data_IF_464014076947
#
_entry.id   IF_464014076947
#
_cell.length_a   1.000
_cell.length_b   1.000
_cell.length_c   1.000
_cell.angle_alpha   90.00
_cell.angle_beta   90.00
_cell.angle_gamma   90.00
#
_symmetry.space_group_name_H-M   'P 1'
#
loop_
_entity.id
_entity.type
_entity.pdbx_description
1 polymer ?
#
# COMPACT_ATOMS: atom_id res chain seq x y z
N UNK A 1 -10.80 43.97 -19.11
CA UNK A 1 -10.03 42.84 -19.87
C UNK A 1 -8.50 42.71 -19.46
N UNK A 2 -7.55 43.83 -19.68
CA UNK A 2 -6.13 43.29 -19.74
C UNK A 2 -6.24 42.92 -18.01
N UNK A 3 -6.47 43.65 -16.88
CA UNK A 3 -6.25 43.29 -15.34
C UNK A 3 -6.39 42.17 -15.06
N UNK A 4 -8.17 41.92 -15.65
CA UNK A 4 -8.10 40.29 -15.26
C UNK A 4 -7.37 39.56 -16.06
N UNK A 5 -6.94 39.52 -17.49
CA UNK A 5 -5.84 38.79 -18.51
C UNK A 5 -4.85 38.29 -17.18
N UNK A 6 -4.18 39.88 -16.79
CA UNK A 6 -3.00 39.81 -16.02
C UNK A 6 -3.09 38.73 -14.64
N UNK A 7 -4.15 38.99 -13.75
CA UNK A 7 -4.23 38.78 -12.48
C UNK A 7 -4.57 37.25 -12.99
N UNK A 8 -4.76 36.82 -13.92
CA UNK A 8 -5.77 34.93 -14.15
C UNK A 8 -4.08 34.63 -14.83
N UNK A 9 -3.40 35.21 -15.30
CA UNK A 9 -1.65 34.56 -15.54
C UNK A 9 -1.05 34.76 -14.32
N UNK A 10 -0.90 35.92 -13.34
CA UNK A 10 -0.43 35.78 -12.29
C UNK A 10 -0.75 34.96 -11.15
N UNK A 11 -1.75 34.13 -11.12
CA UNK A 11 -2.49 32.87 -10.31
C UNK A 11 -2.35 31.84 -11.03
N UNK A 12 -1.95 31.52 -12.23
CA UNK A 12 -1.35 30.15 -12.78
C UNK A 12 0.10 30.48 -12.62
N UNK A 13 1.13 31.41 -12.58
CA UNK A 13 2.07 31.17 -12.50
C UNK A 13 2.35 31.03 -11.39
N UNK A 14 1.83 31.76 -9.91
CA UNK A 14 1.93 31.50 -8.68
C UNK A 14 1.60 29.72 -8.38
N UNK A 15 0.53 28.88 -9.06
CA UNK A 15 0.24 27.82 -8.81
C UNK A 15 1.39 26.94 -9.45
N UNK A 16 1.87 27.14 -10.52
CA UNK A 16 3.15 26.79 -11.38
C UNK A 16 3.92 26.89 -10.29
N UNK A 17 4.23 27.92 -9.98
CA UNK A 17 5.57 28.32 -8.83
C UNK A 17 5.59 26.90 -7.87
N UNK A 18 4.17 27.31 -7.05
CA UNK A 18 3.91 26.43 -5.94
C UNK A 18 4.27 24.93 -6.19
N UNK A 19 3.66 24.74 -7.41
CA UNK A 19 3.83 23.00 -7.58
C UNK A 19 5.21 22.78 -8.07
N UNK A 20 5.92 23.18 -8.54
CA UNK A 20 7.57 23.10 -8.96
C UNK A 20 8.25 23.16 -7.69
N UNK A 21 7.93 24.30 -7.32
CA UNK A 21 8.66 24.27 -5.43
C UNK A 21 8.54 22.80 -4.79
N UNK A 22 6.59 22.71 -4.95
CA UNK A 22 6.44 21.50 -4.23
C UNK A 22 7.68 20.38 -4.26
N UNK A 23 7.67 19.73 -5.89
CA UNK A 23 7.88 18.75 -6.48
C UNK A 23 9.88 19.26 -6.13
N UNK A 24 10.17 20.41 -5.76
CA UNK A 24 11.89 20.14 -5.87
C UNK A 24 11.70 20.66 -4.44
N UNK A 25 11.17 20.68 -3.27
CA UNK A 25 11.62 21.00 -2.14
C UNK A 25 10.71 19.68 -1.36
N UNK A 26 10.26 19.10 -1.78
CA UNK A 26 9.61 17.83 -1.02
C UNK A 26 10.83 16.71 -0.86
N UNK A 27 11.41 16.93 -1.86
CA UNK A 27 12.88 15.88 -1.59
C UNK A 27 13.36 16.46 -0.68
N UNK A 28 13.98 17.47 -0.44
CA UNK A 28 14.68 17.72 0.70
C UNK A 28 14.16 17.71 2.35
N UNK A 29 12.62 17.66 1.92
CA UNK A 29 12.35 17.80 3.47
C UNK A 29 11.09 16.33 4.09
N UNK A 30 11.56 15.63 3.01
CA UNK A 30 11.05 14.05 2.83
C UNK A 30 12.09 12.71 3.72
N UNK A 31 13.18 13.35 3.70
CA UNK A 31 14.38 12.78 4.51
C UNK A 31 14.07 11.18 3.41
N UNK A 32 14.88 10.79 2.88
CA UNK A 32 15.12 9.28 2.76
C UNK A 32 13.92 8.03 3.28
N UNK A 33 13.15 8.13 4.03
CA UNK A 33 12.57 7.62 5.12
C UNK A 33 11.75 6.23 4.64
N UNK A 34 10.57 7.51 3.94
CA UNK A 34 9.48 6.29 3.33
C UNK A 34 8.99 6.76 1.51
N UNK A 35 8.83 5.75 0.58
CA UNK A 35 8.33 5.70 -0.26
C UNK A 35 9.21 5.72 -1.22
N UNK A 36 8.42 5.87 -2.93
CA UNK A 36 9.15 4.83 -3.98
C UNK A 36 10.29 5.80 -4.07
N UNK A 37 10.45 7.35 -4.10
CA UNK A 37 12.02 7.79 -4.24
C UNK A 37 12.76 7.24 -3.58
N UNK A 38 12.17 6.96 -2.35
CA UNK A 38 13.51 6.55 -1.63
C UNK A 38 14.05 4.95 -1.87
N UNK A 39 13.34 4.14 -2.75
CA UNK A 39 13.77 2.51 -3.04
C UNK A 39 14.81 3.40 -4.56
N UNK A 40 14.17 4.10 -5.20
CA UNK A 40 14.64 4.76 -6.44
C UNK A 40 15.83 5.28 -6.50
N UNK A 41 16.00 5.73 -5.44
CA UNK A 41 17.46 6.33 -4.85
C UNK A 41 18.57 5.26 -3.96
N UNK A 42 17.83 4.50 -3.60
CA UNK A 42 18.20 3.45 -3.08
C UNK A 42 18.76 2.23 -4.25
N UNK A 43 17.96 2.43 -5.31
CA UNK A 43 18.54 1.35 -6.72
C UNK A 43 18.46 -0.38 -6.62
N UNK A 44 18.46 -0.38 -5.32
CA UNK A 44 18.46 -2.32 -5.53
C UNK A 44 18.07 -2.38 -3.99
N UNK A 45 17.45 -3.58 -3.80
CA UNK A 45 16.28 -4.24 -2.66
C UNK A 45 16.54 -5.40 -3.08
N UNK A 46 16.51 -6.58 -1.50
CA UNK A 46 16.47 -7.46 -1.88
C UNK A 46 15.27 -8.54 -1.22
N UNK A 47 14.72 -7.40 -0.59
CA UNK A 47 12.98 -8.38 -0.27
C UNK A 47 12.31 -6.51 -0.24
N UNK A 48 11.36 -6.97 -1.20
CA UNK A 48 10.50 -5.58 -1.47
C UNK A 48 8.97 -5.69 -1.08
N UNK A 49 8.14 -5.20 -0.34
CA UNK A 49 7.24 -6.00 0.02
C UNK A 49 6.09 -4.31 -0.39
N UNK A 50 5.22 -4.95 -1.03
CA UNK A 50 4.22 -3.33 -1.80
C UNK A 50 2.47 -3.79 -1.15
N UNK A 51 2.10 -3.23 -0.28
CA UNK A 51 0.76 -3.34 0.33
C UNK A 51 0.06 -2.52 0.53
N UNK A 52 -1.04 -2.46 1.27
CA UNK A 52 -2.07 -1.46 1.54
C UNK A 52 -2.19 -1.25 2.99
N UNK A 53 -2.82 -1.57 4.44
CA UNK A 53 -2.77 -1.26 5.31
C UNK A 53 -2.86 -2.34 6.35
N UNK A 54 -2.92 -3.63 5.33
CA UNK A 54 -2.63 -4.96 5.70
C UNK A 54 -0.89 -5.33 5.97
N UNK A 55 -0.36 -4.58 5.14
CA UNK A 55 1.42 -4.94 5.00
C UNK A 55 1.52 -3.62 6.30
N UNK A 56 1.36 -2.77 6.41
CA UNK A 56 1.24 -1.40 7.21
C UNK A 56 1.73 -1.91 8.58
N UNK A 57 -0.04 -2.79 9.02
CA UNK A 57 -0.11 -2.95 10.71
C UNK A 57 0.54 -4.32 10.32
N UNK A 58 0.12 -5.23 9.36
CA UNK A 58 0.34 -6.95 9.42
C UNK A 58 1.96 -6.92 9.49
N UNK A 59 3.03 -6.55 8.75
CA UNK A 59 4.29 -6.49 8.76
C UNK A 59 5.24 -5.93 9.90
N UNK A 60 6.34 -6.37 10.54
CA UNK A 60 6.77 -6.21 11.12
C UNK A 60 8.49 -6.18 11.05
N UNK A 61 8.74 -4.99 10.55
CA UNK A 61 9.85 -4.12 9.99
C UNK A 61 11.41 -4.85 10.95
N UNK A 62 11.34 -5.06 12.02
CA UNK A 62 12.07 -5.74 12.57
C UNK A 62 12.85 -7.03 12.93
N UNK A 63 10.89 -7.84 12.87
CA UNK A 63 11.42 -8.82 12.94
C UNK A 63 11.52 -9.61 11.04
N UNK A 64 11.60 -8.96 10.28
CA UNK A 64 11.85 -9.37 8.57
C UNK A 64 13.12 -8.80 8.57
N UNK A 65 14.11 -7.73 8.96
CA UNK A 65 15.29 -7.93 8.72
C UNK A 65 16.18 -8.42 9.70
N UNK A 66 15.98 -9.06 10.96
CA UNK A 66 16.49 -10.15 12.08
C UNK A 66 16.74 -11.44 11.55
N UNK A 67 15.49 -12.05 10.32
CA UNK A 67 15.35 -13.26 9.94
C UNK A 67 15.60 -13.04 8.46
N UNK A 68 15.64 -12.30 7.66
CA UNK A 68 15.68 -12.45 6.37
C UNK A 68 17.33 -11.96 6.09
N UNK A 69 18.00 -13.04 4.88
CA UNK A 69 19.21 -12.23 4.65
C UNK A 69 18.81 -10.95 3.79
N UNK A 70 19.74 -9.81 3.59
CA UNK A 70 19.67 -8.88 2.59
C UNK A 70 19.45 -7.75 3.22
N UNK A 71 18.65 -6.84 1.92
CA UNK A 71 18.18 -5.48 2.81
C UNK A 71 16.08 -5.74 2.55
N UNK A 72 15.22 -5.15 3.51
CA UNK A 72 14.20 -5.15 3.38
C UNK A 72 13.26 -3.69 3.18
N UNK A 73 12.46 -3.60 2.35
CA UNK A 73 11.61 -2.50 2.34
C UNK A 73 10.11 -3.05 1.99
N UNK A 74 9.61 -2.11 3.02
CA UNK A 74 8.18 -2.07 3.48
C UNK A 74 7.08 -1.33 2.20
N UNK A 75 6.95 -0.83 1.49
CA UNK A 75 5.95 0.44 0.37
C UNK A 75 4.47 -0.08 0.92
N UNK A 76 4.01 0.77 1.70
CA UNK A 76 2.76 0.75 1.83
C UNK A 76 1.89 1.75 2.26
N UNK A 77 0.83 2.24 1.68
CA UNK A 77 -0.12 3.23 1.52
C UNK A 77 -1.81 2.47 2.16
N UNK A 78 -2.19 3.15 2.91
CA UNK A 78 -3.59 3.04 3.80
C UNK A 78 -4.67 2.95 2.20
N UNK A 79 -5.22 1.64 2.11
CA UNK A 79 -6.47 1.41 1.02
C UNK A 79 -5.69 1.48 -0.55
N UNK A 80 -4.24 1.20 -0.55
CA UNK A 80 -3.84 0.85 -2.11
C UNK A 80 -4.53 -0.48 -2.16
N UNK A 81 -4.62 -0.63 -3.61
CA UNK A 81 -4.84 -1.20 -4.57
C UNK A 81 -4.51 -2.24 -5.45
N UNK A 82 -4.41 -3.41 -6.25
CA UNK A 82 -3.91 -3.74 -7.11
C UNK A 82 -3.41 -3.40 -8.28
N UNK A 83 -4.55 -1.84 -8.45
CA UNK A 83 -4.13 -1.13 -9.60
C UNK A 83 -2.99 0.31 -9.39
N UNK A 84 -2.93 0.02 -8.19
CA UNK A 84 -2.07 1.41 -8.13
C UNK A 84 -0.48 0.55 -7.67
N UNK A 85 -0.62 -0.17 -6.90
CA UNK A 85 0.66 -1.06 -6.72
C UNK A 85 1.31 -1.83 -8.03
N UNK A 86 0.42 -2.38 -9.25
CA UNK A 86 1.12 -2.20 -10.51
C UNK A 86 1.92 -0.97 -10.57
N UNK A 87 1.07 0.10 -11.00
CA UNK A 87 1.63 1.73 -11.11
C UNK A 87 2.98 2.13 -10.48
N UNK A 88 2.79 1.95 -9.08
CA UNK A 88 4.08 1.91 -8.10
C UNK A 88 5.03 0.80 -8.61
N UNK A 89 5.17 -0.42 -9.10
CA UNK A 89 5.78 -1.18 -9.33
C UNK A 89 6.55 -0.74 -10.77
N UNK A 90 5.66 -0.47 -11.78
CA UNK A 90 6.47 -0.18 -12.91
C UNK A 90 6.83 0.94 -12.87
N UNK A 91 6.36 2.16 -12.20
CA UNK A 91 6.97 3.35 -11.96
C UNK A 91 9.09 3.28 -11.24
N UNK A 92 8.79 2.26 -10.48
CA UNK A 92 9.84 2.53 -10.11
C UNK A 92 11.44 1.50 -11.18
N UNK A 93 10.43 -0.03 -11.52
CA UNK A 93 11.12 -0.24 -12.55
C UNK A 93 12.00 0.22 -13.46
N UNK A 94 10.86 1.20 -14.09
CA UNK A 94 11.58 2.17 -15.25
C UNK A 94 12.40 3.02 -14.70
N UNK A 95 12.67 3.46 -13.50
CA UNK A 95 13.33 4.43 -12.95
C UNK A 95 14.74 3.44 -12.74
N UNK A 96 15.11 2.37 -12.75
CA UNK A 96 16.39 1.88 -12.77
C UNK A 96 16.17 0.78 -11.32
N UNK A 97 14.88 0.79 -10.37
CA UNK A 97 14.78 -0.18 -9.26
C UNK A 97 15.44 -1.50 -9.65
N UNK A 98 15.86 -2.12 -9.21
CA UNK A 98 16.11 -3.71 -8.85
C UNK A 98 15.51 -4.20 -8.14
N UNK A 99 14.70 -5.32 -7.48
CA UNK A 99 14.27 -6.17 -7.13
C UNK A 99 14.42 -7.44 -7.22
N UNK A 100 14.92 -8.48 -5.97
CA UNK A 100 15.49 -9.62 -6.22
C UNK A 100 13.75 -10.51 -6.15
N UNK A 101 13.36 -10.28 -4.74
CA UNK A 101 12.05 -10.99 -4.24
C UNK A 101 10.74 -9.79 -4.19
N UNK A 102 9.79 -10.35 -4.68
CA UNK A 102 8.56 -9.17 -4.36
C UNK A 102 7.47 -9.39 -3.89
N UNK A 103 6.66 -9.18 -2.97
CA UNK A 103 5.39 -9.83 -2.17
C UNK A 103 4.51 -8.77 -2.08
N UNK A 104 3.46 -9.33 -2.88
CA UNK A 104 2.46 -8.40 -3.02
C UNK A 104 1.49 -8.29 -1.80
N UNK A 105 0.85 -7.90 -1.37
CA UNK A 105 -0.48 -8.08 -0.73
C UNK A 105 -1.67 -8.46 -1.48
N UNK A 106 -1.91 -9.59 -0.49
CA UNK A 106 -3.05 -10.57 -0.94
C UNK A 106 -4.31 -10.37 -0.31
N UNK A 107 -5.51 -9.24 -0.36
CA UNK A 107 -6.49 -9.06 0.31
C UNK A 107 -7.11 -8.93 -0.25
N UNK A 108 -8.53 -9.78 -0.31
CA UNK A 108 -9.49 -10.49 -1.00
C UNK A 108 -10.97 -8.72 -0.97
N UNK A 109 -11.15 -8.19 -0.02
CA UNK A 109 -11.93 -6.97 -0.10
C UNK A 109 -11.50 -6.10 -1.86
N UNK A 110 -10.12 -6.03 -1.75
CA UNK A 110 -9.74 -5.36 -2.81
C UNK A 110 -10.32 -5.16 -4.26
N UNK A 111 -10.72 -6.42 -4.10
CA UNK A 111 -11.20 -6.92 -5.28
C UNK A 111 -12.41 -6.45 -5.80
N UNK A 112 -12.93 -5.69 -4.86
CA UNK A 112 -14.84 -5.01 -4.71
C UNK A 112 -14.59 -3.06 -4.65
N UNK A 113 -13.29 -2.76 -4.53
CA UNK A 113 -12.70 -1.43 -4.21
C UNK A 113 -13.09 -0.39 -5.47
N UNK A 114 -13.65 0.34 -6.00
CA UNK A 114 -13.81 1.42 -7.19
C UNK A 114 -12.07 2.01 -6.78
N UNK A 115 -11.24 1.83 -8.22
CA UNK A 115 -9.95 2.70 -8.10
C UNK A 115 -10.07 3.77 -7.58
N UNK A 116 -9.72 3.96 -6.56
CA UNK A 116 -9.14 5.39 -5.43
C UNK A 116 -7.59 4.74 -4.69
N UNK A 117 -6.93 6.03 -4.60
CA UNK A 117 -5.90 6.38 -4.21
C UNK A 117 -6.57 6.65 -2.33
N UNK A 118 -6.76 6.40 -1.39
CA UNK A 118 -7.02 7.12 0.13
C UNK A 118 -5.92 7.79 0.45
N UNK A 119 -4.96 7.04 -0.06
CA UNK A 119 -3.55 8.08 0.89
C UNK A 119 -2.74 8.48 -0.20
N UNK A 120 -2.55 9.70 -0.06
CA UNK A 120 -2.08 10.74 -0.68
C UNK A 120 -0.48 10.90 -0.97
N UNK A 121 0.16 10.13 0.32
CA UNK A 121 1.82 9.88 0.88
C UNK A 121 2.28 9.22 -0.86
N UNK A 122 1.19 8.51 -1.05
CA UNK A 122 1.79 7.47 -2.49
C UNK A 122 2.35 8.45 -3.52
N UNK A 123 1.75 9.95 -3.52
CA UNK A 123 2.28 11.16 -4.90
C UNK A 123 3.17 11.94 -4.14
N UNK A 124 3.77 11.86 -3.02
CA UNK A 124 5.06 12.46 -2.20
C UNK A 124 5.92 12.05 -3.29
N UNK A 125 6.66 13.22 -3.73
CA UNK A 125 8.18 13.34 -4.23
C UNK A 125 7.91 12.28 -5.62
N UNK A 126 6.78 12.04 -6.43
CA UNK A 126 6.95 11.23 -7.38
C UNK A 126 6.58 12.23 -9.07
N UNK A 127 6.72 11.95 -9.73
CA UNK A 127 6.88 13.42 -10.97
C UNK A 127 5.36 13.38 -11.03
N UNK A 128 5.53 14.37 -12.60
CA UNK A 128 3.51 14.27 -13.31
C UNK A 128 3.28 13.36 -13.77
N UNK A 129 3.93 12.50 -14.60
CA UNK A 129 3.70 11.46 -15.35
C UNK A 129 2.74 10.33 -14.55
N UNK A 130 3.73 9.85 -13.14
CA UNK A 130 2.93 9.24 -12.28
C UNK A 130 1.95 9.79 -11.63
N UNK A 131 1.45 11.14 -11.21
CA UNK A 131 0.25 11.88 -11.17
C UNK A 131 -0.45 11.94 -11.53
N UNK A 132 -0.33 11.99 -13.40
CA UNK A 132 -1.41 11.76 -14.72
C UNK A 132 -2.10 10.60 -14.99
N UNK A 133 -1.04 9.33 -14.63
CA UNK A 133 -1.21 8.04 -14.66
C UNK A 133 -2.49 7.40 -13.54
N UNK A 134 -2.11 8.15 -12.32
CA UNK A 134 -2.90 7.66 -11.18
C UNK A 134 -4.18 8.55 -11.23
N UNK A 135 -3.96 10.00 -11.84
CA UNK A 135 -5.62 10.54 -12.23
C UNK A 135 -6.53 9.71 -13.27
N UNK A 136 -5.94 9.80 -14.03
CA UNK A 136 -6.68 9.14 -15.75
C UNK A 136 -7.24 8.06 -14.79
N UNK A 137 -6.65 6.72 -14.31
CA UNK A 137 -7.04 5.44 -13.77
C UNK A 137 -8.02 5.88 -12.70
N UNK A 138 -7.86 6.97 -12.07
CA UNK A 138 -9.32 7.25 -11.22
C UNK A 138 -10.38 8.07 -11.44
N UNK A 139 -10.34 8.79 -12.94
CA UNK A 139 -11.45 9.42 -13.58
C UNK A 139 -12.17 8.84 -14.62
N UNK A 140 -11.74 7.48 -14.71
CA UNK A 140 -12.13 6.37 -15.63
C UNK A 140 -13.08 5.34 -14.68
N UNK A 141 -12.96 5.37 -13.60
CA UNK A 141 -14.21 4.67 -12.55
C UNK A 141 -14.79 5.95 -11.74
N UNK A 142 -14.50 6.62 -11.72
CA UNK A 142 -15.12 7.75 -10.66
C UNK A 142 -15.22 9.38 -11.39
N UNK A 143 -16.26 10.31 -10.70
CA UNK A 143 -16.89 11.57 -10.94
C UNK A 143 -15.79 12.34 -10.17
N UNK A 144 -14.39 12.76 -11.18
CA UNK A 144 -13.15 13.15 -10.31
C UNK A 144 -13.76 14.51 -10.79
N UNK A 145 -13.38 15.50 -9.95
CA UNK A 145 -13.58 17.40 -10.21
C UNK A 145 -12.32 17.76 -10.05
N UNK A 146 -12.48 19.08 -10.05
CA UNK A 146 -10.98 20.13 -9.90
C UNK A 146 -11.06 19.99 -8.52
N UNK A 147 -11.95 20.01 -7.14
CA UNK A 147 -11.56 19.97 -5.66
C UNK A 147 -11.14 18.15 -5.67
N UNK A 148 -11.88 17.03 -5.99
CA UNK A 148 -10.95 15.88 -5.59
C UNK A 148 -9.09 16.03 -6.23
N UNK A 149 -8.83 16.63 -7.76
CA UNK A 149 -7.60 17.35 -7.89
C UNK A 149 -6.77 17.96 -7.02
N UNK A 150 -7.12 18.97 -6.29
CA UNK A 150 -6.67 20.01 -5.34
C UNK A 150 -6.40 18.94 -4.32
N UNK A 151 -7.48 18.30 -3.76
CA UNK A 151 -7.40 17.64 -2.18
C UNK A 151 -5.99 16.69 -2.82
N UNK A 152 -5.92 15.98 -3.65
CA UNK A 152 -5.10 14.58 -3.72
C UNK A 152 -3.48 15.28 -4.20
N UNK A 153 -3.49 16.22 -5.04
CA UNK A 153 -2.02 16.70 -5.59
C UNK A 153 -1.87 18.17 -4.87
N UNK A 154 -2.85 18.91 -4.33
CA UNK A 154 -2.39 20.17 -3.52
C UNK A 154 -2.39 20.56 -2.00
N UNK A 155 -3.62 19.91 -2.24
CA UNK A 155 -3.81 19.87 -0.24
C UNK A 155 -3.67 18.31 0.43
N UNK A 156 -3.50 17.96 0.10
CA UNK A 156 -3.17 16.00 0.88
C UNK A 156 -2.16 16.41 1.54
N UNK A 157 -1.01 17.11 0.63
CA UNK A 157 0.18 17.53 0.59
C UNK A 157 0.79 18.55 1.85
N UNK A 158 -0.58 19.56 2.09
CA UNK A 158 -0.12 20.40 2.72
C UNK A 158 -0.03 20.88 4.46
N UNK A 159 -1.25 20.20 4.82
CA UNK A 159 -0.78 19.79 6.21
C UNK A 159 0.54 19.16 6.82
N UNK A 160 0.82 18.44 5.59
CA UNK A 160 1.99 18.25 5.82
C UNK A 160 3.52 18.68 5.76
N UNK A 161 3.27 19.31 4.34
CA UNK A 161 4.62 20.84 3.97
C UNK A 161 4.49 21.66 5.04
N UNK A 162 3.24 22.69 5.75
CA UNK A 162 3.35 23.79 6.58
C UNK A 162 3.65 23.12 7.96
N UNK A 163 3.94 21.55 8.27
CA UNK A 163 4.14 20.84 9.69
C UNK A 163 5.75 20.24 9.24
N UNK A 164 5.70 20.44 8.47
CA UNK A 164 6.82 19.60 7.50
C UNK A 164 8.20 19.10 8.67
N UNK A 165 8.76 20.32 9.11
CA UNK A 165 9.71 20.15 9.59
C UNK A 165 9.59 19.20 11.26
N UNK A 166 8.44 19.26 11.41
CA UNK A 166 8.17 19.23 12.57
C UNK A 166 7.60 17.19 12.66
N UNK A 167 6.33 17.30 11.66
CA UNK A 167 5.82 15.88 11.08
C UNK A 167 7.12 15.28 10.67
N UNK A 168 8.03 15.53 10.04
CA UNK A 168 8.82 14.64 9.57
C UNK A 168 10.06 13.95 10.37
N UNK A 169 9.89 14.85 11.44
CA UNK A 169 10.72 14.09 12.83
C UNK A 169 9.63 12.87 13.29
N UNK A 170 8.34 13.17 13.54
CA UNK A 170 7.56 12.28 13.61
C UNK A 170 7.28 11.11 12.36
N UNK A 171 7.28 11.46 11.45
CA UNK A 171 6.76 10.58 10.99
C UNK A 171 8.40 9.74 10.77
N UNK A 172 9.31 10.07 10.84
CA UNK A 172 10.37 9.24 10.62
C UNK A 172 10.81 8.99 12.21
N UNK A 173 10.33 8.91 13.13
CA UNK A 173 10.20 8.44 14.31
C UNK A 173 9.03 6.87 14.17
N UNK A 174 8.34 7.00 13.50
CA UNK A 174 7.16 6.18 13.66
C UNK A 174 7.23 4.62 12.27
N UNK A 175 8.41 5.32 11.02
CA UNK A 175 9.17 4.23 9.84
C UNK A 175 10.03 3.95 10.05
N UNK A 176 10.40 2.89 9.72
CA UNK A 176 12.04 2.58 9.41
C UNK A 176 11.96 1.41 7.90
N UNK A 177 12.85 1.95 6.88
CA UNK A 177 12.74 1.17 5.50
C UNK A 177 10.97 1.01 5.32
N UNK A 178 10.77 2.21 5.11
CA UNK A 178 8.87 1.92 4.96
C UNK A 178 7.68 1.14 6.11
N UNK A 179 8.31 0.51 6.87
CA UNK A 179 7.98 -0.65 8.01
C UNK A 179 7.40 0.65 9.64
N UNK A 180 5.58 0.27 9.19
CA UNK A 180 5.59 1.12 10.92
C UNK A 180 6.23 0.31 11.98
N UNK A 181 6.72 1.40 12.86
CA UNK A 181 6.96 1.54 13.99
C UNK A 181 5.92 1.00 15.22
N UNK A 182 4.96 1.46 14.87
CA UNK A 182 3.51 1.80 16.05
C UNK A 182 2.84 0.52 16.09
N UNK A 183 3.28 0.28 17.83
CA UNK A 183 3.28 -0.60 18.40
C UNK A 183 1.23 -0.31 18.75
N UNK A 184 0.57 -1.39 18.05
CA UNK A 184 -1.06 -1.02 18.04
C UNK A 184 -1.51 -1.94 18.97
N UNK A 185 -1.88 -2.13 20.13
CA UNK A 185 -2.96 -2.42 21.12
C UNK A 185 -3.89 -3.88 20.24
N UNK A 186 -3.75 -5.05 20.83
CA UNK A 186 -4.81 -5.84 20.41
C UNK A 186 -6.05 -5.61 21.05
N UNK A 187 -6.87 -6.14 20.98
CA UNK A 187 -8.43 -5.98 21.43
C UNK A 187 -8.92 -7.65 22.23
N UNK A 188 -9.65 -7.44 22.60
CA UNK A 188 -10.76 -8.60 23.38
C UNK A 188 -11.37 -9.42 22.63
N UNK A 189 -11.88 -10.79 22.50
CA UNK A 189 -12.40 -11.29 21.96
C UNK A 189 -13.63 -10.92 21.45
N UNK A 190 -14.20 -10.25 23.07
CA UNK A 190 -15.81 -10.33 23.35
C UNK A 190 -16.07 -8.81 22.23
N UNK A 191 -14.94 -7.71 22.05
CA UNK A 191 -14.95 -6.87 21.44
C UNK A 191 -14.88 -6.81 19.85
N UNK A 192 -14.15 -8.14 19.42
CA UNK A 192 -13.84 -8.45 17.97
C UNK A 192 -15.30 -9.25 17.57
N UNK A 193 -15.98 -9.56 18.53
CA UNK A 193 -17.25 -10.72 18.13
C UNK A 193 -18.26 -9.67 17.92
N UNK A 194 -18.17 -8.56 18.22
CA UNK A 194 -18.96 -7.54 18.03
C UNK A 194 -19.19 -6.39 16.67
N UNK A 195 -17.77 -6.75 16.29
CA UNK A 195 -18.02 -6.11 14.78
C UNK A 195 -18.01 -7.02 13.25
N UNK A 196 -18.26 -5.90 12.54
CA UNK A 196 -18.80 -6.69 11.56
C UNK A 196 -18.35 -5.83 10.41
N UNK A 197 -17.80 -6.58 9.18
CA UNK A 197 -17.58 -5.51 8.04
C UNK A 197 -18.08 -5.59 6.88
N UNK A 198 -19.66 -6.20 7.30
CA UNK A 198 -20.60 -6.48 6.04
C UNK A 198 -20.45 -7.55 4.83
N UNK A 199 -20.77 -7.19 4.18
CA UNK A 199 -20.44 -8.18 2.59
C UNK A 199 -20.28 -6.83 1.42
N UNK A 200 -19.67 -6.91 0.58
CA UNK A 200 -19.51 -6.53 -0.62
C UNK A 200 -20.09 -7.27 -2.01
N UNK A 201 -20.51 -6.25 -2.71
CA UNK A 201 -21.27 -6.13 -3.97
C UNK A 201 -20.15 -5.81 -4.79
N UNK A 202 -19.83 -6.80 -6.29
CA UNK A 202 -19.22 -7.00 -7.51
C UNK A 202 -17.67 -6.75 -7.15
N UNK A 203 -17.13 -7.08 -8.59
CA UNK A 203 -15.77 -7.31 -8.17
C UNK A 203 -15.42 -6.08 -9.26
N UNK A 204 -14.58 -5.73 -9.19
CA UNK A 204 -13.90 -4.79 -10.62
C UNK A 204 -12.84 -5.42 -11.23
N UNK A 205 -13.05 -5.62 -12.57
CA UNK A 205 -11.84 -6.29 -13.54
C UNK A 205 -10.66 -5.77 -13.21
N UNK A 206 -10.52 -4.12 -13.10
CA UNK A 206 -9.46 -3.59 -13.18
C UNK A 206 -8.67 -4.12 -12.04
N UNK A 207 -8.67 -4.72 -10.77
CA UNK A 207 -8.29 -4.97 -9.97
C UNK A 207 -7.82 -6.04 -9.95
N UNK A 208 -7.94 -6.75 -10.81
CA UNK A 208 -7.54 -8.11 -11.12
C UNK A 208 -6.32 -8.12 -12.23
N UNK A 209 -6.94 -7.27 -13.45
CA UNK A 209 -5.76 -6.34 -14.20
C UNK A 209 -4.41 -5.86 -13.43
N UNK A 210 -4.79 -4.99 -12.13
CA UNK A 210 -3.49 -4.87 -11.35
C UNK A 210 -2.55 -5.77 -11.48
N UNK A 211 -3.44 -6.96 -10.69
CA UNK A 211 -2.70 -8.36 -10.07
C UNK A 211 -2.00 -9.02 -11.56
N UNK A 212 -2.61 -9.24 -13.04
CA UNK A 212 -2.05 -9.22 -13.86
C UNK A 212 -1.10 -8.50 -14.35
N UNK A 213 -1.00 -7.55 -13.83
CA UNK A 213 0.14 -6.47 -14.03
C UNK A 213 1.58 -6.41 -13.68
N UNK A 214 1.00 -6.74 -12.43
CA UNK A 214 2.54 -7.07 -11.35
C UNK A 214 3.00 -8.48 -11.72
N UNK A 215 2.07 -9.46 -12.55
CA UNK A 215 2.40 -10.49 -12.46
C UNK A 215 3.69 -10.66 -13.80
N UNK A 216 3.15 -9.78 -15.03
CA UNK A 216 3.61 -9.35 -16.46
C UNK A 216 5.18 -8.54 -16.20
N UNK A 217 4.84 -8.11 -15.13
CA UNK A 217 6.19 -7.12 -14.78
C UNK A 217 7.66 -7.76 -13.80
N UNK A 218 6.99 -8.65 -13.26
CA UNK A 218 7.51 -9.75 -12.40
C UNK A 218 8.70 -10.53 -12.95
N UNK A 219 7.71 -11.70 -14.50
CA UNK A 219 8.17 -12.04 -15.34
C UNK A 219 8.99 -11.43 -16.64
N UNK A 220 8.93 -10.17 -16.89
CA UNK A 220 9.76 -8.97 -17.51
C UNK A 220 11.14 -8.67 -16.57
N UNK A 221 10.78 -8.47 -15.59
CA UNK A 221 12.15 -8.13 -15.17
C UNK A 221 13.15 -9.06 -14.59
N UNK A 222 12.53 -10.37 -14.24
CA UNK A 222 13.50 -11.67 -13.24
C UNK A 222 13.25 -11.60 -12.25
N UNK A 223 11.93 -11.55 -11.49
CA UNK A 223 11.46 -10.74 -10.33
C UNK A 223 11.24 -12.03 -9.97
N UNK A 224 11.47 -12.61 -8.11
CA UNK A 224 10.59 -13.96 -7.60
C UNK A 224 9.67 -13.02 -6.77
N UNK A 225 8.69 -12.97 -7.47
CA UNK A 225 7.15 -13.03 -6.90
C UNK A 225 6.38 -14.21 -6.12
N UNK A 226 5.47 -13.00 -5.03
CA UNK A 226 4.83 -14.04 -3.91
C UNK A 226 4.02 -12.67 -3.55
N UNK A 227 2.26 -13.20 -3.68
CA UNK A 227 1.11 -13.28 -3.14
C UNK A 227 0.99 -13.78 -1.79
N UNK A 228 0.79 -12.35 -0.58
CA UNK A 228 0.96 -12.61 0.58
C UNK A 228 -0.61 -12.15 1.21
N UNK A 229 -1.15 -12.79 1.79
CA UNK A 229 -2.25 -12.93 3.13
C UNK A 229 -1.72 -12.70 4.18
N UNK A 230 -2.59 -11.43 4.72
CA UNK A 230 -1.84 -11.17 6.15
C UNK A 230 -2.95 -11.97 6.79
N UNK A 231 -3.02 -12.28 8.34
CA UNK A 231 -3.57 -13.05 9.10
C UNK A 231 -4.77 -12.08 9.26
N UNK A 232 -5.93 -12.70 9.24
CA UNK A 232 -7.72 -12.17 9.51
C UNK A 232 -8.55 -12.85 11.14
N UNK A 233 -9.31 -11.76 11.43
CA UNK A 233 -9.70 -12.35 12.75
C UNK A 233 -10.55 -13.60 12.20
N UNK A 234 -10.93 -14.78 12.74
CA UNK A 234 -11.68 -15.78 12.81
C UNK A 234 -12.79 -15.69 12.00
N UNK A 235 -13.75 -15.11 12.71
CA UNK A 235 -14.93 -14.31 12.38
C UNK A 235 -15.53 -13.98 10.72
N UNK A 236 -14.42 -13.63 10.68
CA UNK A 236 -14.45 -12.81 9.36
C UNK A 236 -13.73 -14.01 8.34
N UNK A 237 -12.95 -14.87 8.63
CA UNK A 237 -13.09 -16.21 7.74
C UNK A 237 -13.86 -17.55 7.82
N UNK A 238 -14.50 -17.34 8.76
CA UNK A 238 -16.20 -17.90 9.06
C UNK A 238 -17.46 -17.40 8.26
N UNK A 239 -17.35 -16.21 8.14
CA UNK A 239 -18.40 -15.68 6.58
C UNK A 239 -18.43 -16.29 5.87
N UNK A 240 -19.72 -16.87 6.05
CA UNK A 240 -19.85 -17.71 4.19
C UNK A 240 -21.15 -16.94 3.65
N UNK A 241 -21.14 -15.84 3.70
CA UNK A 241 -22.36 -14.95 3.46
C UNK A 241 -22.00 -15.02 1.59
N UNK A 242 -22.66 -14.59 0.76
CA UNK A 242 -22.39 -13.96 -0.69
C UNK A 242 -21.62 -12.59 -0.23
N UNK A 243 -20.45 -12.31 -1.06
CA UNK A 243 -19.64 -10.93 -1.16
C UNK A 243 -19.12 -11.12 0.45
N UNK A 244 -18.90 -11.94 1.12
CA UNK A 244 -17.75 -12.52 2.38
C UNK A 244 -16.60 -12.47 1.92
N UNK A 245 -15.59 -12.06 3.06
CA UNK A 245 -14.11 -12.20 2.69
C UNK A 245 -13.60 -13.59 2.23
N UNK A 246 -14.40 -14.21 3.08
CA UNK A 246 -13.85 -15.91 2.48
C UNK A 246 -14.05 -16.58 1.00
N UNK A 247 -15.56 -15.71 0.31
CA UNK A 247 -16.26 -16.27 -0.77
C UNK A 247 -14.92 -15.44 -1.48
N UNK A 248 -14.63 -14.15 -1.36
CA UNK A 248 -13.60 -13.55 -2.68
C UNK A 248 -12.26 -13.15 -2.12
N UNK A 249 -12.14 -14.28 -1.28
CA UNK A 249 -10.65 -14.62 -1.16
C UNK A 249 -10.13 -16.14 -1.92
N UNK A 250 -11.56 -17.31 -1.99
CA UNK A 250 -11.60 -18.23 -3.01
C UNK A 250 -11.63 -17.31 -4.34
N UNK A 251 -12.26 -16.19 -4.88
CA UNK A 251 -11.88 -15.80 -5.95
C UNK A 251 -10.53 -15.53 -6.49
N UNK A 252 -10.00 -15.11 -5.39
CA UNK A 252 -8.48 -14.32 -5.54
C UNK A 252 -7.41 -15.68 -5.61
N UNK A 253 -7.74 -16.70 -4.95
CA UNK A 253 -7.36 -18.05 -5.05
C UNK A 253 -7.45 -18.23 -6.75
N UNK A 254 -8.43 -18.91 -6.59
CA UNK A 254 -9.02 -19.14 -8.46
C UNK A 254 -8.38 -18.27 -9.40
N UNK A 255 -8.01 -17.04 -9.49
CA UNK A 255 -7.05 -16.59 -10.26
C UNK A 255 -5.84 -16.27 -10.53
N UNK A 256 -5.60 -16.60 -8.72
CA UNK A 256 -3.45 -16.74 -9.18
C UNK A 256 -3.35 -18.27 -9.64
N UNK A 257 -4.72 -19.77 -9.09
CA UNK A 257 -4.28 -20.89 -9.85
C UNK A 257 -4.50 -20.58 -11.23
N UNK A 258 -5.17 -20.06 -11.66
CA UNK A 258 -5.05 -19.78 -13.66
C UNK A 258 -3.92 -18.62 -13.98
N UNK A 259 -3.36 -18.12 -13.18
CA UNK A 259 -2.49 -17.17 -13.93
C UNK A 259 -0.75 -17.52 -13.33
N UNK A 260 -1.27 -18.96 -12.87
CA UNK A 260 0.20 -19.46 -12.24
C UNK A 260 0.87 -18.68 -11.12
N UNK A 261 0.38 -18.00 -10.67
CA UNK A 261 1.13 -17.24 -10.07
C UNK A 261 1.44 -17.45 -8.47
N UNK A 262 2.93 -17.38 -7.86
CA UNK A 262 2.93 -17.61 -6.44
C UNK A 262 2.03 -17.23 -5.38
N UNK A 263 1.50 -17.70 -4.51
CA UNK A 263 0.85 -17.14 -3.22
C UNK A 263 0.19 -18.09 -2.02
N UNK A 264 0.59 -17.56 -0.86
CA UNK A 264 1.01 -17.93 0.57
C UNK A 264 -0.63 -17.45 1.42
N UNK A 265 -1.08 -18.25 2.04
CA UNK A 265 -2.39 -17.93 2.51
C UNK A 265 -1.86 -17.76 4.20
N UNK A 266 -2.69 -16.78 5.17
CA UNK A 266 -2.52 -16.74 6.51
C UNK A 266 -2.78 -18.44 7.11
N UNK A 267 -3.50 -19.20 6.36
CA UNK A 267 -4.05 -20.37 7.26
C UNK A 267 -3.06 -21.25 6.88
N UNK A 268 -2.24 -21.17 6.24
CA UNK A 268 -0.85 -22.00 6.27
C UNK A 268 0.13 -21.82 7.38
N UNK A 269 -0.05 -21.02 8.19
CA UNK A 269 0.70 -20.87 9.79
C UNK A 269 0.14 -21.19 10.57
N UNK A 270 1.21 -21.49 11.73
CA UNK A 270 0.52 -21.96 13.26
C UNK A 270 -0.14 -20.53 13.84
N UNK A 271 -0.85 -19.89 13.35
CA UNK A 271 -1.48 -18.63 13.50
C UNK A 271 -2.78 -18.50 14.26
N UNK A 272 -2.54 -18.09 15.50
CA UNK A 272 -4.15 -18.01 16.41
C UNK A 272 -5.17 -17.15 15.55
N UNK A 273 -5.93 -17.49 15.01
CA UNK A 273 -6.79 -16.80 15.00
C UNK A 273 -7.83 -16.48 15.23
N UNK A 274 -8.11 -16.73 16.50
CA UNK A 274 -9.45 -16.32 17.62
C UNK A 274 -8.79 -15.49 18.87
N UNK A 275 -7.54 -15.78 18.77
CA UNK A 275 -6.92 -14.96 19.98
C UNK A 275 -7.22 -13.38 19.69
N UNK A 276 -7.47 -12.43 20.71
CA UNK A 276 -8.23 -11.36 20.20
C UNK A 276 -6.78 -10.40 20.34
N UNK A 277 -5.98 -10.71 21.72
CA UNK A 277 -4.28 -9.94 21.22
C UNK A 277 -4.43 -9.59 20.23
N UNK A 278 -4.32 -10.43 19.29
CA UNK A 278 -3.30 -10.77 17.94
C UNK A 278 -3.83 -9.44 17.20
N UNK A 279 -5.15 -9.21 17.26
CA UNK A 279 -5.61 -7.91 16.09
C UNK A 279 -6.19 -6.61 17.42
N UNK A 280 -6.02 -5.69 16.28
CA UNK A 280 -6.74 -4.34 16.39
C UNK A 280 -8.14 -4.43 16.22
N UNK A 281 -8.83 -4.87 14.94
CA UNK A 281 -9.69 -5.14 14.32
C UNK A 281 -10.15 -6.68 13.19
N UNK A 282 -10.82 -6.91 12.83
CA UNK A 282 -11.51 -7.57 11.75
C UNK A 282 -10.31 -8.14 11.19
N UNK A 283 -9.31 -7.30 10.12
CA UNK A 283 -8.54 -7.58 9.24
C UNK A 283 -7.01 -7.16 9.85
N UNK A 284 -6.69 -6.25 11.02
CA UNK A 284 -5.48 -5.98 11.14
C UNK A 284 -5.13 -6.03 12.38
N UNK A 285 -3.74 -6.39 12.15
CA UNK A 285 -2.38 -7.10 13.59
C UNK A 285 -2.73 -6.25 14.80
N UNK A 286 -2.34 -6.73 15.90
CA UNK A 286 -1.82 -5.87 17.24
C UNK A 286 -0.43 -5.65 16.75
N UNK A 287 0.59 -4.95 17.54
CA UNK A 287 2.11 -5.24 17.84
C UNK A 287 2.24 -6.63 17.98
N UNK A 288 1.88 -7.61 18.74
CA UNK A 288 1.58 -9.07 19.12
C UNK A 288 1.82 -9.37 18.29
N UNK A 289 0.70 -9.84 17.62
CA UNK A 289 0.10 -10.74 16.14
C UNK A 289 1.42 -10.62 14.98
N UNK A 290 1.40 -9.18 14.76
CA UNK A 290 2.51 -8.66 13.82
C UNK A 290 3.55 -9.22 13.75
N UNK A 291 4.14 -9.10 15.10
CA UNK A 291 5.89 -9.68 15.56
C UNK A 291 5.66 -11.42 15.20
N UNK A 292 4.68 -11.88 15.49
CA UNK A 292 4.47 -13.40 16.22
C UNK A 292 4.57 -13.75 14.40
N UNK A 293 4.00 -12.77 13.62
CA UNK A 293 3.43 -13.60 12.46
C UNK A 293 4.67 -13.31 11.32
N UNK A 294 5.29 -11.92 11.43
CA UNK A 294 6.11 -12.19 10.96
C UNK A 294 7.74 -12.91 11.23
N UNK A 295 7.35 -13.62 12.31
CA UNK A 295 8.91 -14.70 12.70
C UNK A 295 8.21 -15.49 11.82
N UNK A 296 6.94 -16.47 11.72
CA UNK A 296 6.92 -17.42 10.82
C UNK A 296 6.97 -17.37 9.58
N UNK A 297 6.11 -15.81 8.63
CA UNK A 297 6.58 -15.35 7.40
C UNK A 297 8.51 -15.41 7.05
N UNK A 298 8.66 -15.42 8.29
CA UNK A 298 10.19 -14.54 7.36
C UNK A 298 11.12 -16.40 7.63
N UNK A 299 10.66 -17.15 8.39
CA UNK A 299 11.05 -18.58 8.26
C UNK A 299 10.56 -19.40 7.18
N UNK A 300 9.37 -19.38 6.72
CA UNK A 300 9.36 -20.01 5.38
C UNK A 300 9.65 -19.06 4.26
N UNK A 301 9.69 -18.06 3.68
CA UNK A 301 10.43 -17.35 2.59
C UNK A 301 11.75 -17.34 2.67
N UNK A 302 12.45 -17.37 4.05
CA UNK A 302 14.03 -17.31 4.27
C UNK A 302 14.36 -18.62 3.81
N UNK A 303 13.66 -20.08 3.95
CA UNK A 303 14.12 -21.27 3.51
C UNK A 303 13.76 -21.85 1.94
#
# INVERSE_FOLDING_TARGET
MKKILTTVAAVIVAVALVIVLKNQYGSIFTGNTYGMPTLIKQGEIDHLFIGSSMFRQGLDIDALEENLDGSVYILSYNGNQPVFMAKELEYMLERGLKVENLYIDFYAYTLTAVPWSSDTKMFLDTDLSFKADAWKLMAEHNDVGLKDFYEMFVTANNEQILMYPINNAIVSSQFRNGGSLLNMAGQTKEHLDTLDLGVRDGLFESQLAGYDKIVELAEEYDINLMFIETPKYEKLLKDSREGSYSELLEEMVAWAEKANAPYLLAEEFDFDHAEGANFQDLIHLSGQGRKMYCEMLAEYIGN
#
